data_IF_861816902145
#
_entry.id   IF_861816902145
#
_cell.length_a   1.000
_cell.length_b   1.000
_cell.length_c   1.000
_cell.angle_alpha   90.00
_cell.angle_beta   90.00
_cell.angle_gamma   90.00
#
_symmetry.space_group_name_H-M   'P 1'
#
loop_
_entity.id
_entity.type
_entity.pdbx_description
1 polymer ?
#
# COMPACT_ATOMS: atom_id res chain seq x y z
N UNK A 1 -23.91 5.29 7.70
CA UNK A 1 -22.21 4.71 8.79
C UNK A 1 -21.40 4.76 7.30
N UNK A 2 -19.89 5.22 7.56
CA UNK A 2 -19.28 5.08 6.90
C UNK A 2 -18.69 3.59 7.61
N UNK A 3 -18.67 2.65 6.85
CA UNK A 3 -17.40 1.48 7.09
C UNK A 3 -16.34 1.64 7.21
N UNK A 4 -15.93 1.89 8.02
CA UNK A 4 -13.75 1.89 8.25
C UNK A 4 -13.34 0.47 7.73
N UNK A 5 -13.31 0.36 6.64
CA UNK A 5 -12.92 -0.78 5.98
C UNK A 5 -11.63 -0.39 6.25
N UNK A 6 -10.71 -0.84 7.66
CA UNK A 6 -9.02 -1.20 7.72
C UNK A 6 -9.14 -2.28 6.91
N UNK A 7 -7.42 -2.17 5.96
CA UNK A 7 -6.67 -3.31 5.75
C UNK A 7 -6.07 -3.52 6.77
N UNK A 8 -5.66 -4.71 6.32
CA UNK A 8 -4.83 -5.45 7.55
C UNK A 8 -3.60 -5.87 6.62
N UNK A 9 -2.67 -6.33 7.68
CA UNK A 9 -1.43 -6.72 7.29
C UNK A 9 -1.60 -8.28 6.72
N UNK A 10 -1.37 -8.22 5.32
CA UNK A 10 -2.22 -9.92 5.08
C UNK A 10 -3.06 -9.97 3.90
N UNK A 11 -3.80 -9.31 3.63
CA UNK A 11 -4.85 -8.74 3.15
C UNK A 11 -4.62 -9.31 2.08
N UNK A 12 -5.28 -10.09 0.94
CA UNK A 12 -5.16 -9.90 -0.21
C UNK A 12 -6.07 -9.23 -1.40
N UNK A 13 -5.44 -8.17 -2.23
CA UNK A 13 -6.17 -7.57 -3.07
C UNK A 13 -5.36 -7.82 -4.79
N UNK A 14 -6.13 -7.38 -5.54
CA UNK A 14 -5.65 -7.46 -7.04
C UNK A 14 -5.86 -6.19 -7.27
N UNK A 15 -4.76 -5.86 -7.91
CA UNK A 15 -3.92 -4.55 -8.68
C UNK A 15 -3.45 -4.55 -9.77
N UNK A 16 -3.90 -3.49 -10.63
CA UNK A 16 -3.01 -3.33 -11.75
C UNK A 16 -1.55 -2.78 -11.65
N UNK A 17 -0.67 -4.26 -12.23
CA UNK A 17 0.69 -3.80 -11.84
C UNK A 17 1.40 -3.29 -12.91
N UNK A 18 1.78 -2.03 -13.01
CA UNK A 18 2.81 -1.24 -14.06
C UNK A 18 3.75 -1.84 -14.63
N UNK A 19 4.15 -2.86 -13.85
CA UNK A 19 5.28 -3.70 -14.38
C UNK A 19 4.52 -4.72 -15.32
N UNK A 20 4.03 -5.27 -14.74
CA UNK A 20 3.55 -6.44 -15.75
C UNK A 20 2.31 -6.32 -16.72
N UNK A 21 1.85 -4.88 -16.38
CA UNK A 21 0.95 -4.33 -17.16
C UNK A 21 -0.59 -5.71 -17.34
N UNK A 22 -0.76 -5.83 -16.09
CA UNK A 22 -1.80 -6.91 -15.97
C UNK A 22 -2.67 -7.20 -14.64
N UNK A 23 -3.89 -6.93 -14.32
CA UNK A 23 -4.35 -7.51 -12.60
C UNK A 23 -3.17 -8.66 -12.42
N UNK A 24 -3.03 -8.07 -11.36
CA UNK A 24 -1.66 -9.14 -10.51
C UNK A 24 -2.86 -9.15 -9.31
N UNK A 25 -2.55 -10.44 -8.49
CA UNK A 25 -2.46 -10.96 -7.02
C UNK A 25 -1.58 -9.85 -6.09
N UNK A 26 -1.94 -8.93 -5.31
CA UNK A 26 -1.18 -8.98 -4.10
C UNK A 26 -1.20 -8.65 -2.78
N UNK A 27 -0.44 -8.60 -2.15
CA UNK A 27 -0.96 -8.70 -0.32
C UNK A 27 -0.24 -7.33 0.30
N UNK A 28 -1.23 -7.56 1.16
CA UNK A 28 -0.57 -6.00 1.80
C UNK A 28 0.52 -6.33 3.06
N UNK A 29 1.60 -5.56 3.01
CA UNK A 29 2.30 -5.71 3.99
C UNK A 29 2.73 -4.39 4.71
N UNK A 30 2.85 -4.00 5.98
CA UNK A 30 3.51 -3.23 6.31
C UNK A 30 4.94 -3.24 6.05
N UNK A 31 5.31 -1.97 5.50
CA UNK A 31 6.54 -1.17 5.80
C UNK A 31 6.57 -0.07 5.72
N UNK A 32 8.38 0.02 6.42
CA UNK A 32 8.46 1.44 6.75
C UNK A 32 9.24 2.33 5.82
N UNK A 33 8.59 2.98 5.24
CA UNK A 33 8.85 3.99 4.28
C UNK A 33 9.73 5.10 4.98
N UNK A 34 10.49 5.67 4.65
CA UNK A 34 11.05 6.80 4.63
C UNK A 34 10.31 8.05 3.90
N UNK A 35 9.65 9.07 5.01
CA UNK A 35 8.91 10.06 4.15
C UNK A 35 9.89 10.85 2.95
N UNK A 36 9.14 10.93 1.67
CA UNK A 36 10.18 11.60 0.92
C UNK A 36 10.82 12.66 1.39
N UNK A 37 10.16 14.05 2.15
CA UNK A 37 10.36 14.90 3.12
C UNK A 37 11.88 14.72 3.95
N UNK A 38 12.39 13.62 4.58
CA UNK A 38 12.90 13.69 5.29
C UNK A 38 12.92 13.52 6.49
N UNK A 39 11.62 13.65 6.96
CA UNK A 39 11.03 14.58 8.35
C UNK A 39 10.40 13.31 9.25
N UNK A 40 10.69 12.31 8.52
CA UNK A 40 9.97 11.03 9.37
C UNK A 40 10.38 9.78 8.87
N UNK A 41 10.10 8.44 9.45
CA UNK A 41 9.96 7.28 9.12
C UNK A 41 8.46 7.12 8.85
N UNK A 42 7.80 6.92 8.31
CA UNK A 42 6.27 6.16 8.16
C UNK A 42 6.54 4.86 8.23
N UNK A 43 6.53 4.92 9.67
CA UNK A 43 6.36 2.92 10.41
C UNK A 43 5.07 2.48 10.16
N UNK A 44 5.04 1.06 10.01
CA UNK A 44 3.47 0.50 9.56
C UNK A 44 2.86 0.88 8.74
N UNK A 45 3.61 1.37 7.59
CA UNK A 45 2.97 1.85 6.25
C UNK A 45 2.03 0.34 5.50
N UNK A 46 0.46 0.65 5.42
CA UNK A 46 0.31 -0.81 4.93
C UNK A 46 0.46 -0.65 3.21
N UNK A 47 1.08 -1.46 2.68
CA UNK A 47 1.62 -0.69 0.96
C UNK A 47 1.02 -2.37 0.16
N UNK A 48 0.09 -2.23 -0.68
CA UNK A 48 -0.06 -3.12 -1.43
C UNK A 48 1.23 -3.80 -2.40
N UNK A 49 2.02 -4.85 -1.76
CA UNK A 49 3.18 -5.32 -2.79
C UNK A 49 2.61 -6.96 -4.02
N UNK A 50 3.09 -6.51 -5.15
CA UNK A 50 2.57 -7.85 -6.21
C UNK A 50 3.24 -9.21 -5.71
N UNK A 51 2.51 -10.19 -5.79
CA UNK A 51 2.87 -11.06 -5.46
C UNK A 51 4.26 -12.00 -6.54
N UNK A 52 3.88 -11.45 -7.75
CA UNK A 52 4.54 -11.85 -8.80
C UNK A 52 6.47 -11.41 -9.04
N UNK A 53 5.79 -9.77 -8.57
CA UNK A 53 7.57 -9.05 -8.63
C UNK A 53 7.72 -8.48 -8.03
N UNK A 54 7.11 -8.55 -6.75
CA UNK A 54 7.54 -8.11 -5.61
C UNK A 54 7.26 -6.81 -5.12
N UNK A 55 7.06 -5.94 -6.27
CA UNK A 55 7.23 -4.52 -6.28
C UNK A 55 6.06 -4.17 -5.59
N UNK A 56 5.91 -2.97 -4.87
CA UNK A 56 4.44 -1.93 -4.57
C UNK A 56 4.08 -1.17 -5.51
N UNK A 57 2.98 -1.58 -5.48
CA UNK A 57 1.71 -1.62 -6.91
C UNK A 57 0.85 -1.04 -6.53
N UNK A 58 0.62 -0.35 -5.02
CA UNK A 58 -0.26 0.44 -4.94
C UNK A 58 -0.20 0.73 -3.47
N UNK A 59 -0.41 2.24 -2.56
CA UNK A 59 -0.77 2.40 -1.70
C UNK A 59 -1.86 3.08 -1.36
N UNK A 60 -2.57 2.34 -0.54
CA UNK A 60 -4.30 2.93 -0.32
C UNK A 60 -4.05 4.19 0.56
N UNK A 61 -5.35 5.12 -0.51
CA UNK A 61 -5.35 6.42 -0.06
C UNK A 61 -5.33 7.14 1.32
N UNK A 62 -5.87 5.79 1.93
CA UNK A 62 -6.36 5.76 3.20
C UNK A 62 -5.03 6.24 4.18
N UNK A 63 -3.74 6.06 3.40
CA UNK A 63 -2.63 6.92 3.83
C UNK A 63 -2.08 8.58 3.36
N UNK A 64 -3.23 9.35 2.86
CA UNK A 64 -2.82 10.50 2.52
C UNK A 64 -2.99 11.58 4.10
N UNK A 65 -1.44 11.72 4.39
CA UNK A 65 -1.93 12.96 5.31
C UNK A 65 -3.23 13.77 5.14
N UNK A 66 -3.82 14.06 6.38
CA UNK A 66 -4.76 15.14 5.58
C UNK A 66 -4.34 16.35 5.62
N UNK A 67 -4.15 17.08 4.42
CA UNK A 67 -3.71 18.33 4.36
C UNK A 67 -4.62 19.64 4.46
N UNK A 68 -4.92 19.79 5.59
CA UNK A 68 -5.97 20.96 5.85
C UNK A 68 -7.47 20.85 5.17
#
# INVERSE_FOLDING_TARGET
MPTSQRYHEGDKSQAICSNCREIVPTTFRYRDMPFSDGSGIARNMLVSVCDKCQTVVAIPAQSKPDIN
#
